data_IF_737466566570
#
_entry.id   IF_737466566570
#
_cell.length_a   1.000
_cell.length_b   1.000
_cell.length_c   1.000
_cell.angle_alpha   90.00
_cell.angle_beta   90.00
_cell.angle_gamma   90.00
#
_symmetry.space_group_name_H-M   'P 1'
#
loop_
_entity.id
_entity.type
_entity.pdbx_description
1 polymer ?
#
# COMPACT_ATOMS: atom_id res chain seq x y z
N UNK A 1 -8.93 -7.75 -45.63
CA UNK A 1 -8.82 -7.30 -44.01
C UNK A 1 -7.65 -6.71 -43.94
N UNK A 2 -7.81 -5.50 -43.49
CA UNK A 2 -6.23 -4.89 -43.95
C UNK A 2 -5.49 -5.25 -42.42
N UNK A 3 -4.91 -5.59 -42.17
CA UNK A 3 -4.09 -5.49 -40.90
C UNK A 3 -2.94 -4.04 -41.01
N UNK A 4 -3.24 -4.14 -39.49
CA UNK A 4 -2.99 -3.02 -38.69
C UNK A 4 -1.41 -3.04 -38.57
N UNK A 5 -0.68 -2.19 -38.71
CA UNK A 5 0.67 -2.22 -38.63
C UNK A 5 0.95 -1.71 -36.90
N UNK A 6 1.83 -2.82 -36.36
CA UNK A 6 2.35 -3.27 -35.62
C UNK A 6 2.49 -1.65 -34.57
N UNK A 7 3.32 -0.48 -34.87
CA UNK A 7 3.30 0.70 -34.79
C UNK A 7 2.06 1.41 -34.70
N UNK A 8 1.09 1.21 -35.54
CA UNK A 8 -0.16 1.77 -35.08
C UNK A 8 -1.01 1.29 -34.42
N UNK A 9 -1.15 0.34 -33.87
CA UNK A 9 -1.59 -0.21 -32.77
C UNK A 9 -0.80 0.42 -31.65
N UNK A 10 0.68 0.02 -31.29
CA UNK A 10 1.26 0.80 -30.42
C UNK A 10 1.30 2.22 -29.91
N UNK A 11 1.04 2.78 -31.29
CA UNK A 11 0.33 4.30 -30.97
C UNK A 11 -1.38 4.72 -30.33
N UNK A 12 -2.12 3.73 -30.76
CA UNK A 12 -3.41 3.79 -30.46
C UNK A 12 -3.33 3.50 -29.07
N UNK A 13 -2.39 2.27 -28.41
CA UNK A 13 -2.60 1.82 -27.07
C UNK A 13 -1.95 3.10 -26.42
N UNK A 14 -0.85 3.85 -26.65
CA UNK A 14 -0.25 4.73 -25.86
C UNK A 14 -1.63 6.13 -25.85
N UNK A 15 -1.77 6.60 -26.66
CA UNK A 15 -2.86 7.43 -26.33
C UNK A 15 -3.55 6.86 -25.53
N UNK A 16 -4.55 5.30 -25.49
CA UNK A 16 -5.46 5.28 -24.90
C UNK A 16 -5.37 5.76 -23.31
N UNK A 17 -3.90 4.77 -23.26
CA UNK A 17 -3.41 5.06 -21.56
C UNK A 17 -3.24 6.50 -21.31
N UNK A 18 -2.74 7.40 -21.96
CA UNK A 18 -2.92 8.68 -21.70
C UNK A 18 -4.20 9.63 -21.94
N UNK A 19 -5.23 9.62 -22.08
CA UNK A 19 -6.45 10.00 -22.37
C UNK A 19 -7.19 9.09 -20.49
N UNK A 20 -7.15 7.78 -20.51
CA UNK A 20 -7.32 7.50 -19.22
C UNK A 20 -6.44 8.03 -18.07
N UNK A 21 -5.43 8.38 -18.24
CA UNK A 21 -4.63 9.35 -17.48
C UNK A 21 -5.18 10.76 -16.99
N UNK A 22 -5.63 10.95 -17.82
CA UNK A 22 -5.84 12.44 -18.16
C UNK A 22 -7.04 12.70 -17.39
N UNK A 23 -7.76 11.32 -17.41
CA UNK A 23 -9.51 11.51 -16.80
C UNK A 23 -9.51 11.00 -15.27
N UNK A 24 -8.09 9.88 -14.83
CA UNK A 24 -8.25 9.26 -13.54
C UNK A 24 -8.22 10.02 -12.96
N UNK A 25 -8.64 10.37 -11.84
CA UNK A 25 -7.86 10.74 -10.30
C UNK A 25 -6.89 10.08 -9.70
N UNK A 26 -5.96 10.75 -9.01
CA UNK A 26 -4.96 10.22 -8.57
C UNK A 26 -5.54 8.80 -7.01
N UNK A 27 -6.81 9.22 -6.68
CA UNK A 27 -7.00 8.27 -5.47
C UNK A 27 -7.53 6.97 -6.43
N UNK A 28 -8.26 7.10 -7.39
CA UNK A 28 -9.25 5.78 -7.52
C UNK A 28 -7.40 5.01 -8.68
N UNK A 29 -6.68 5.20 -8.38
CA UNK A 29 -5.64 4.61 -9.31
C UNK A 29 -5.21 3.32 -8.72
N UNK A 30 -4.95 2.08 -8.99
CA UNK A 30 -5.09 0.93 -8.65
C UNK A 30 -3.92 0.27 -8.28
N UNK A 31 -3.67 0.69 -7.25
CA UNK A 31 -2.37 0.28 -6.22
C UNK A 31 -1.59 -1.17 -6.15
N UNK A 32 -0.50 -1.28 -6.28
CA UNK A 32 0.16 -2.38 -5.59
C UNK A 32 0.81 -2.17 -4.53
N UNK A 33 1.10 -3.48 -4.55
CA UNK A 33 1.60 -3.92 -2.19
C UNK A 33 2.66 -2.88 -2.31
N UNK A 34 3.34 -2.10 -3.17
CA UNK A 34 4.63 -1.85 -3.43
C UNK A 34 4.32 0.14 -2.96
N UNK A 35 2.78 0.37 -3.05
CA UNK A 35 2.70 1.88 -3.43
C UNK A 35 2.42 2.47 -4.58
N UNK A 36 2.85 1.62 -5.30
CA UNK A 36 2.93 2.24 -7.09
C UNK A 36 1.51 1.92 -7.66
N UNK A 37 1.94 2.09 -9.08
CA UNK A 37 0.38 1.92 -9.87
C UNK A 37 1.11 0.41 -10.21
N UNK A 38 -0.44 -0.71 -10.17
CA UNK A 38 0.04 -2.08 -10.89
C UNK A 38 -0.77 -1.68 -12.26
N UNK A 39 0.85 -1.76 -12.85
CA UNK A 39 0.50 -1.65 -14.42
C UNK A 39 -0.21 -2.84 -14.96
N UNK A 40 -0.44 -4.30 -14.00
CA UNK A 40 -1.20 -5.36 -14.97
C UNK A 40 -2.80 -4.72 -14.86
N UNK A 41 -3.22 -4.61 -13.63
CA UNK A 41 -4.47 -3.96 -13.39
C UNK A 41 -5.05 -2.76 -14.71
N UNK A 42 -3.90 -1.51 -14.44
CA UNK A 42 -4.27 -0.44 -15.11
C UNK A 42 -4.21 -1.26 -16.65
N UNK A 43 -3.20 -1.78 -17.41
CA UNK A 43 -3.70 -2.42 -18.43
C UNK A 43 -4.61 -2.89 -19.04
N UNK A 44 -5.14 -3.73 -18.08
CA UNK A 44 -6.69 -4.41 -17.81
C UNK A 44 -7.87 -3.36 -18.11
N UNK A 45 -7.48 -2.66 -17.12
CA UNK A 45 -9.34 -1.68 -17.49
C UNK A 45 -8.55 -0.87 -18.61
N UNK A 46 -7.71 -0.66 -18.76
CA UNK A 46 -7.54 0.60 -20.46
C UNK A 46 -7.50 -0.22 -21.68
N UNK A 47 -7.44 -1.52 -21.51
CA UNK A 47 -7.79 -2.46 -22.47
C UNK A 47 -6.18 -3.00 -23.47
N UNK A 48 -4.96 -2.58 -23.00
CA UNK A 48 -3.64 -2.77 -23.10
C UNK A 48 -3.39 -4.48 -22.86
N UNK A 49 -2.45 -5.09 -23.99
CA UNK A 49 -1.89 -5.87 -23.90
C UNK A 49 -0.83 -5.18 -23.06
N UNK A 50 -0.94 -6.41 -21.92
CA UNK A 50 0.36 -6.66 -20.79
C UNK A 50 1.84 -6.66 -21.56
N UNK A 51 1.98 -7.33 -22.49
CA UNK A 51 3.29 -7.18 -23.32
C UNK A 51 3.45 -6.03 -24.03
N UNK A 52 2.83 -5.30 -24.21
CA UNK A 52 3.37 -3.80 -24.97
C UNK A 52 3.68 -3.04 -23.80
N UNK A 53 3.42 -3.33 -22.80
CA UNK A 53 4.59 -2.06 -21.59
C UNK A 53 5.90 -2.49 -21.97
N UNK A 54 6.35 -4.02 -22.13
CA UNK A 54 7.70 -3.77 -21.72
C UNK A 54 8.37 -3.51 -23.75
N UNK A 55 7.68 -3.44 -25.05
CA UNK A 55 7.74 -3.59 -26.41
C UNK A 55 7.28 -1.98 -26.31
N UNK A 56 6.78 -1.07 -25.98
CA UNK A 56 6.31 0.80 -26.35
C UNK A 56 6.99 1.39 -25.30
N UNK A 57 7.78 2.22 -25.38
CA UNK A 57 8.31 2.81 -24.82
C UNK A 57 7.66 3.96 -24.25
N UNK A 58 6.73 4.18 -25.24
CA UNK A 58 5.38 5.45 -25.07
C UNK A 58 4.80 5.15 -23.29
N UNK A 59 4.45 3.68 -23.57
CA UNK A 59 3.00 3.48 -22.29
C UNK A 59 4.17 2.96 -21.50
N UNK A 60 5.31 2.39 -21.39
CA UNK A 60 6.33 2.43 -20.02
C UNK A 60 6.82 4.03 -19.71
N UNK A 61 7.28 4.96 -20.51
CA UNK A 61 7.21 5.90 -20.06
C UNK A 61 6.40 7.18 -19.31
N UNK A 62 4.62 6.47 -19.77
CA UNK A 62 3.49 6.91 -19.23
C UNK A 62 3.44 6.54 -17.80
N UNK A 63 3.58 4.97 -17.41
CA UNK A 63 3.11 4.49 -16.08
C UNK A 63 4.19 4.90 -15.42
N UNK A 64 5.79 4.65 -15.74
CA UNK A 64 7.02 5.70 -14.79
C UNK A 64 6.47 6.78 -14.36
N UNK A 65 5.83 7.82 -15.38
CA UNK A 65 5.27 9.49 -14.90
C UNK A 65 4.34 9.14 -14.06
N UNK A 66 3.22 8.12 -14.41
CA UNK A 66 2.54 7.87 -13.06
C UNK A 66 2.72 7.46 -11.69
N UNK A 67 3.47 6.77 -11.74
CA UNK A 67 4.52 6.27 -10.39
C UNK A 67 5.05 7.36 -9.86
N UNK A 68 5.58 8.18 -10.50
CA UNK A 68 6.59 9.60 -9.79
C UNK A 68 5.39 10.27 -9.53
N UNK A 69 4.39 10.87 -10.02
CA UNK A 69 3.08 11.53 -9.78
C UNK A 69 2.31 11.28 -8.08
N UNK A 70 2.47 9.83 -7.98
CA UNK A 70 1.83 9.25 -6.69
C UNK A 70 3.28 9.74 -5.91
N UNK A 71 3.80 9.21 -5.46
CA UNK A 71 5.08 9.30 -4.82
C UNK A 71 5.40 10.63 -4.23
N UNK A 72 4.98 11.90 -5.26
CA UNK A 72 4.89 12.87 -5.26
C UNK A 72 3.65 13.73 -4.30
N UNK A 73 2.69 12.84 -4.93
CA UNK A 73 1.63 13.25 -3.91
C UNK A 73 1.24 12.40 -2.78
N UNK A 74 1.59 11.46 -2.28
CA UNK A 74 1.32 10.39 -1.56
C UNK A 74 2.79 10.66 -0.85
N UNK A 75 3.79 11.34 0.24
CA UNK A 75 5.00 10.30 0.66
C UNK A 75 4.74 9.62 1.83
N UNK A 76 3.89 8.08 1.21
CA UNK A 76 3.86 7.24 2.13
C UNK A 76 5.23 6.85 2.32
N UNK A 77 5.42 6.64 3.68
CA UNK A 77 6.72 6.90 4.37
C UNK A 77 7.84 5.79 3.56
N UNK A 78 9.21 6.60 3.46
CA UNK A 78 10.16 5.46 2.55
C UNK A 78 10.14 3.88 3.34
N UNK A 79 9.82 2.96 2.44
CA UNK A 79 10.36 1.62 2.94
C UNK A 79 11.77 1.51 3.21
N UNK A 80 11.88 2.17 4.75
CA UNK A 80 13.41 2.05 4.95
C UNK A 80 13.86 0.65 4.80
N UNK A 81 15.17 0.27 3.77
CA UNK A 81 15.47 -0.64 3.77
C UNK A 81 15.62 -1.33 5.19
N UNK A 82 15.32 -2.77 5.20
CA UNK A 82 15.49 -3.61 6.32
C UNK A 82 15.82 -2.79 7.60
N UNK A 83 15.02 -2.83 8.38
CA UNK A 83 15.28 -3.29 9.94
C UNK A 83 15.69 -4.63 9.63
N UNK A 84 17.24 -4.37 9.85
CA UNK A 84 18.03 -5.20 10.65
C UNK A 84 17.08 -4.97 11.98
N UNK A 85 16.54 -5.97 12.23
CA UNK A 85 15.67 -6.39 13.90
C UNK A 85 16.91 -6.54 14.55
N UNK A 86 17.56 -5.39 15.09
CA UNK A 86 18.27 -5.42 16.11
C UNK A 86 17.72 -6.20 17.36
N UNK A 87 18.42 -7.48 17.72
CA UNK A 87 17.76 -8.37 18.39
C UNK A 87 17.15 -7.78 19.61
N UNK A 88 18.14 -6.69 20.27
CA UNK A 88 17.29 -5.90 21.70
C UNK A 88 16.26 -5.37 21.36
N UNK A 89 15.62 -4.69 20.15
CA UNK A 89 14.14 -4.41 20.16
C UNK A 89 13.15 -5.17 20.32
N UNK A 90 13.07 -6.59 20.43
CA UNK A 90 12.16 -7.82 19.96
C UNK A 90 12.16 -7.96 21.92
N UNK A 91 13.28 -7.91 22.46
CA UNK A 91 13.01 -8.55 24.06
C UNK A 91 12.51 -7.25 25.14
N UNK A 92 13.05 -6.49 24.59
CA UNK A 92 12.48 -5.07 24.81
C UNK A 92 10.93 -5.17 25.00
N UNK A 93 10.31 -5.46 23.96
CA UNK A 93 9.36 -5.15 23.54
C UNK A 93 8.06 -6.84 24.18
N UNK A 94 9.12 -7.48 24.32
CA UNK A 94 8.73 -8.92 25.41
C UNK A 94 7.98 -8.08 26.53
N UNK A 95 9.05 -7.76 27.47
CA UNK A 95 9.14 -7.61 28.78
C UNK A 95 8.47 -6.46 28.78
N UNK A 96 8.17 -5.16 28.06
CA UNK A 96 7.26 -4.17 28.30
C UNK A 96 6.24 -4.60 28.39
N UNK A 97 5.06 -5.43 26.94
CA UNK A 97 4.53 -6.52 27.21
C UNK A 97 3.98 -7.40 28.42
N UNK A 98 5.17 -7.83 29.17
CA UNK A 98 4.60 -8.48 30.28
C UNK A 98 4.61 -7.40 31.64
N UNK A 99 5.26 -6.75 31.70
CA UNK A 99 4.63 -5.59 32.71
C UNK A 99 3.20 -5.24 32.26
N UNK A 100 3.00 -5.25 31.17
CA UNK A 100 1.21 -4.27 31.01
C UNK A 100 0.46 -5.25 31.17
N UNK A 101 0.59 -6.95 31.17
CA UNK A 101 -0.32 -7.50 31.62
C UNK A 101 -0.03 -8.16 33.49
N UNK A 102 1.04 -8.09 33.98
CA UNK A 102 0.72 -7.95 35.29
C UNK A 102 1.10 -6.42 36.03
N UNK A 103 0.63 -5.09 35.22
CA UNK A 103 -0.51 -3.87 35.58
C UNK A 103 -1.69 -4.13 35.74
N UNK A 104 -2.19 -4.89 34.27
CA UNK A 104 -3.80 -5.21 34.48
C UNK A 104 -3.84 -6.12 35.26
N UNK A 105 -3.37 -7.05 36.00
CA UNK A 105 -4.01 -8.05 37.04
C UNK A 105 -3.88 -7.26 38.27
N UNK A 106 -3.20 -6.61 38.27
CA UNK A 106 -3.05 -5.62 39.39
C UNK A 106 -4.23 -5.20 39.50
N UNK A 107 -4.55 -3.96 38.54
CA UNK A 107 -5.88 -2.88 38.38
C UNK A 107 -7.25 -3.96 38.57
N UNK A 108 -7.20 -4.98 37.82
CA UNK A 108 -8.40 -6.26 37.93
C UNK A 108 -9.05 -6.59 39.36
N UNK A 109 -7.17 -6.85 40.15
CA UNK A 109 -7.42 -7.26 41.63
C UNK A 109 -8.52 -6.04 42.73
N UNK A 110 -7.65 -4.88 42.21
CA UNK A 110 -8.06 -3.27 42.87
C UNK A 110 -9.65 -3.28 42.69
N UNK A 111 -10.01 -3.59 41.52
CA UNK A 111 -11.55 -3.17 41.21
C UNK A 111 -12.70 -4.26 41.76
N UNK A 112 -11.88 -5.33 41.66
CA UNK A 112 -12.67 -6.20 42.41
C UNK A 112 -13.03 -5.99 44.18
N UNK A 113 -11.80 -5.64 44.53
CA UNK A 113 -11.77 -5.11 46.03
C UNK A 113 -12.72 -3.85 45.75
N UNK A 114 -12.64 -2.97 45.33
CA UNK A 114 -13.07 -1.98 45.28
C UNK A 114 -14.94 -2.26 45.44
N UNK A 115 -15.08 -3.17 44.57
CA UNK A 115 -16.55 -3.95 44.22
C UNK A 115 -17.05 -4.51 45.33
N UNK A 116 -16.62 -5.25 46.02
CA UNK A 116 -16.98 -6.47 47.20
C UNK A 116 -16.26 -6.07 48.60
N UNK A 117 -15.26 -5.32 48.55
CA UNK A 117 -14.69 -4.92 50.12
C UNK A 117 -15.38 -4.24 51.10
N UNK A 118 -16.40 -2.93 50.18
CA UNK A 118 -17.32 -2.68 50.95
C UNK A 118 -18.98 -2.92 51.77
N UNK A 119 -18.70 -4.47 51.73
CA UNK A 119 -20.16 -5.45 51.72
C UNK A 119 -19.85 -5.87 53.65
N UNK A 120 -19.74 -4.79 54.12
CA UNK A 120 -20.25 -5.02 56.19
C UNK A 120 -21.99 -5.25 55.79
N UNK A 121 -22.36 -6.56 56.29
CA UNK A 121 -23.21 -6.84 56.72
C UNK A 121 -23.80 -6.76 57.90
N UNK A 122 -24.91 -5.63 58.11
CA UNK A 122 -25.39 -5.93 59.34
C UNK A 122 -25.92 -6.94 59.90
#
# INVERSE_FOLDING_TARGET
>A
MTTMSNRDKAGRNAKRLSEWIENTPLAELPLNQFGTVSRQKVCKIVGVPASSVGSNAEIRALLDGLDLRLRLHSPAPSRSHKSFVSEGTREEKCDLLAELAVARRKLSRLSYLEEFATWIPE
#
